data_IF_779041536289
#
_entry.id   IF_779041536289
#
_cell.length_a   1.000
_cell.length_b   1.000
_cell.length_c   1.000
_cell.angle_alpha   90.00
_cell.angle_beta   90.00
_cell.angle_gamma   90.00
#
_symmetry.space_group_name_H-M   'P 1'
#
loop_
_entity.id
_entity.type
_entity.pdbx_description
1 polymer ?
#
# COMPACT_ATOMS: atom_id res chain seq x y z
N UNK A 1 -10.51 53.95 -39.81
CA UNK A 1 -11.84 52.78 -39.24
C UNK A 1 -11.49 51.84 -40.52
N UNK A 2 -10.11 51.29 -40.44
CA UNK A 2 -10.00 49.64 -40.92
C UNK A 2 -9.22 48.75 -40.04
N UNK A 3 -8.79 49.33 -38.48
CA UNK A 3 -8.71 48.22 -37.52
C UNK A 3 -9.70 47.23 -36.69
N UNK A 4 -10.91 47.61 -37.15
CA UNK A 4 -11.97 46.62 -36.53
C UNK A 4 -12.29 45.15 -37.40
N UNK A 5 -11.78 45.00 -38.57
CA UNK A 5 -12.07 44.00 -39.71
C UNK A 5 -11.38 42.90 -39.19
N UNK A 6 -10.06 43.08 -39.00
CA UNK A 6 -8.89 42.29 -38.78
C UNK A 6 -9.23 41.04 -37.66
N UNK A 7 -9.92 41.31 -36.72
CA UNK A 7 -10.16 40.90 -35.53
C UNK A 7 -11.09 39.35 -35.54
N UNK A 8 -12.07 39.89 -36.60
CA UNK A 8 -13.28 38.47 -36.84
C UNK A 8 -12.44 37.69 -37.73
N UNK A 9 -11.69 37.25 -37.94
CA UNK A 9 -11.16 36.26 -39.52
C UNK A 9 -10.11 35.19 -38.58
N UNK A 10 -9.74 35.69 -37.08
CA UNK A 10 -8.47 34.65 -36.65
C UNK A 10 -9.67 33.92 -35.41
N UNK A 11 -9.88 34.08 -35.09
CA UNK A 11 -11.02 33.26 -34.35
C UNK A 11 -12.08 31.48 -34.59
N UNK A 12 -11.61 31.37 -36.00
CA UNK A 12 -12.28 30.64 -36.58
C UNK A 12 -11.92 29.35 -36.99
N UNK A 13 -10.38 28.87 -36.77
CA UNK A 13 -9.69 28.23 -36.45
C UNK A 13 -9.31 26.63 -36.00
N UNK A 14 -10.47 27.28 -34.61
CA UNK A 14 -9.70 26.10 -33.33
C UNK A 14 -10.45 25.49 -32.97
N UNK A 15 -11.33 24.86 -33.88
CA UNK A 15 -12.20 23.42 -33.43
C UNK A 15 -11.67 22.27 -34.41
N UNK A 16 -10.78 21.85 -34.41
CA UNK A 16 -10.38 20.31 -34.14
C UNK A 16 -10.73 19.27 -33.35
N UNK A 17 -11.18 18.31 -33.29
CA UNK A 17 -12.11 17.55 -32.37
C UNK A 17 -10.86 16.07 -33.08
N UNK A 18 -10.03 16.14 -32.02
CA UNK A 18 -9.17 14.80 -32.10
C UNK A 18 -9.94 13.85 -31.64
N UNK A 19 -11.19 12.93 -31.83
CA UNK A 19 -11.77 12.04 -31.21
C UNK A 19 -10.88 11.01 -31.68
N UNK A 20 -10.00 10.32 -30.59
CA UNK A 20 -9.19 9.50 -30.34
C UNK A 20 -9.97 8.23 -29.70
N UNK A 21 -10.13 7.22 -30.75
CA UNK A 21 -10.54 5.73 -30.62
C UNK A 21 -9.17 5.28 -29.06
N UNK A 22 -10.00 5.33 -28.03
CA UNK A 22 -9.40 4.27 -27.29
C UNK A 22 -9.54 2.76 -27.74
N UNK A 23 -9.03 1.82 -28.14
CA UNK A 23 -8.68 0.53 -28.09
C UNK A 23 -9.10 -0.14 -27.15
N UNK A 24 -9.45 -1.40 -26.31
CA UNK A 24 -9.38 -1.42 -24.90
C UNK A 24 -8.21 -2.80 -25.23
N UNK A 25 -6.80 -2.64 -25.55
CA UNK A 25 -5.92 -3.13 -24.75
C UNK A 25 -5.69 -3.73 -23.57
N UNK A 26 -6.58 -5.59 -23.67
CA UNK A 26 -5.89 -6.37 -23.02
C UNK A 26 -4.53 -7.14 -22.77
N UNK A 27 -3.87 -6.25 -21.69
CA UNK A 27 -2.59 -6.88 -21.44
C UNK A 27 -1.83 -5.96 -20.34
N UNK A 28 -1.72 -6.86 -19.29
CA UNK A 28 -0.72 -6.34 -18.13
C UNK A 28 -1.73 -5.42 -17.43
N UNK A 29 -2.47 -5.70 -16.19
CA UNK A 29 -2.97 -5.26 -14.72
C UNK A 29 -1.64 -5.61 -13.72
N UNK A 30 -0.08 -5.14 -14.40
CA UNK A 30 0.38 -4.10 -13.25
C UNK A 30 -0.61 -2.81 -12.79
N UNK A 31 -0.76 -3.28 -11.69
CA UNK A 31 -1.80 -2.09 -10.49
C UNK A 31 -0.43 -1.17 -10.53
N UNK A 32 -0.72 0.02 -11.62
CA UNK A 32 -0.02 0.97 -11.62
C UNK A 32 -0.47 2.21 -10.57
N UNK A 33 -0.93 1.89 -9.27
CA UNK A 33 -1.43 2.66 -8.47
C UNK A 33 -1.33 4.58 -8.94
N UNK A 34 -1.99 4.70 -9.87
CA UNK A 34 -2.51 6.13 -10.26
C UNK A 34 -2.82 7.07 -9.06
N UNK A 35 -1.86 7.48 -8.33
CA UNK A 35 -1.73 8.93 -8.08
C UNK A 35 -1.88 9.74 -6.90
N UNK A 36 -3.24 8.73 -5.94
CA UNK A 36 -4.05 9.40 -5.31
C UNK A 36 -3.49 8.53 -3.81
N UNK A 37 -2.81 9.14 -3.34
CA UNK A 37 -2.71 8.65 -2.15
C UNK A 37 -3.79 8.99 -0.81
N UNK A 38 -3.73 8.29 -0.29
CA UNK A 38 -4.65 8.37 0.91
C UNK A 38 -4.06 9.06 2.15
N UNK A 39 -4.98 9.58 3.31
CA UNK A 39 -4.40 10.20 4.00
C UNK A 39 -5.22 9.83 5.14
N UNK A 40 -4.25 9.23 6.24
CA UNK A 40 -5.14 8.45 7.66
C UNK A 40 -4.64 9.67 8.43
N UNK A 41 -5.94 10.00 9.57
CA UNK A 41 -5.98 10.79 10.65
C UNK A 41 -4.92 9.55 11.92
N UNK A 42 -4.02 10.50 12.13
CA UNK A 42 -2.91 9.89 13.48
C UNK A 42 -3.65 9.60 14.54
N UNK A 43 -4.70 10.08 14.87
CA UNK A 43 -5.79 9.84 16.33
C UNK A 43 -6.80 8.52 16.32
N UNK A 44 -6.64 8.23 14.76
CA UNK A 44 -7.73 7.13 14.32
C UNK A 44 -6.51 5.94 14.36
N UNK A 45 -5.54 5.89 14.02
CA UNK A 45 -4.59 4.84 14.22
C UNK A 45 -4.95 3.75 15.38
N UNK A 46 -4.54 2.45 15.38
CA UNK A 46 -4.73 1.41 16.23
C UNK A 46 -4.16 0.74 16.18
N UNK A 47 -3.16 0.05 15.63
CA UNK A 47 -2.20 -0.71 15.10
C UNK A 47 -1.50 -0.96 14.01
N UNK A 48 -0.27 -1.41 13.95
CA UNK A 48 0.66 -1.67 12.75
C UNK A 48 0.77 -3.68 12.78
N UNK A 49 1.08 -3.32 10.92
CA UNK A 49 1.61 -5.04 10.76
C UNK A 49 2.88 -4.75 9.55
N UNK A 50 3.63 -5.01 10.19
CA UNK A 50 5.43 -4.94 9.22
C UNK A 50 5.25 -6.18 8.30
N UNK A 51 5.39 -5.92 7.03
CA UNK A 51 5.46 -6.69 5.97
C UNK A 51 7.06 -7.32 5.92
N UNK A 52 7.52 -6.21 5.40
CA UNK A 52 8.89 -5.98 5.00
C UNK A 52 9.62 -4.96 5.90
N UNK A 53 10.91 -4.65 5.03
CA UNK A 53 11.86 -3.24 5.04
C UNK A 53 10.83 -2.06 4.43
N UNK A 54 10.28 -2.00 3.97
CA UNK A 54 9.53 -0.94 2.94
C UNK A 54 7.85 -1.10 2.95
N UNK A 55 7.56 -1.95 3.78
CA UNK A 55 5.95 -2.25 3.40
C UNK A 55 5.32 -2.49 4.45
N UNK A 56 3.93 -1.61 5.11
CA UNK A 56 3.39 -2.17 6.24
C UNK A 56 2.04 -2.06 6.03
N UNK A 57 1.29 -2.28 6.66
CA UNK A 57 -0.24 -2.29 7.02
C UNK A 57 -0.39 -1.66 8.10
N UNK A 58 -1.03 -0.50 7.87
CA UNK A 58 -1.77 0.47 9.41
C UNK A 58 -3.38 -0.01 9.95
N UNK A 59 -3.53 0.00 11.05
CA UNK A 59 -4.96 -0.42 10.76
C UNK A 59 -5.93 0.88 11.76
N UNK A 60 -6.83 1.79 10.79
CA UNK A 60 -7.29 2.59 12.00
C UNK A 60 -8.74 2.29 12.30
N UNK A 61 -9.62 3.43 13.31
CA UNK A 61 -10.53 2.61 13.36
C UNK A 61 -11.48 2.27 12.67
N UNK A 62 -12.67 1.80 13.05
CA UNK A 62 -13.54 0.98 12.05
C UNK A 62 -12.88 -0.35 11.09
N UNK A 63 -11.78 -0.72 11.50
CA UNK A 63 -10.52 -1.73 10.87
C UNK A 63 -10.54 -1.77 9.84
N UNK A 64 -10.22 -0.31 9.39
CA UNK A 64 -10.07 -0.05 7.97
C UNK A 64 -8.52 -0.09 8.49
N UNK A 65 -8.19 -0.85 6.67
CA UNK A 65 -7.04 -1.35 6.73
C UNK A 65 -5.99 -0.19 5.77
N UNK A 66 -4.84 -0.19 5.71
CA UNK A 66 -3.91 0.90 4.58
C UNK A 66 -2.85 0.23 4.48
N UNK A 67 -2.43 0.00 3.33
CA UNK A 67 -1.20 -0.31 2.75
C UNK A 67 -0.27 0.81 2.44
N UNK A 68 0.73 0.88 3.44
CA UNK A 68 1.69 1.83 3.82
C UNK A 68 3.05 1.82 3.01
N UNK A 69 3.56 2.11 2.10
CA UNK A 69 4.83 1.96 1.53
C UNK A 69 5.92 2.74 1.69
N UNK A 70 7.03 2.65 2.16
CA UNK A 70 7.78 3.66 2.38
C UNK A 70 9.00 3.90 1.39
N UNK A 71 9.67 5.17 1.09
CA UNK A 71 10.44 5.67 0.10
C UNK A 71 11.87 4.87 0.17
N UNK A 72 12.15 4.05 1.02
CA UNK A 72 13.25 3.46 1.31
C UNK A 72 13.43 2.66 2.49
N UNK A 73 14.12 1.29 2.25
CA UNK A 73 14.40 0.42 3.30
C UNK A 73 14.38 0.92 4.55
N UNK A 74 13.91 0.71 5.88
CA UNK A 74 14.01 0.47 7.35
C UNK A 74 14.72 -0.71 7.99
N UNK A 75 15.84 -0.41 7.82
CA UNK A 75 16.63 -1.96 7.98
C UNK A 75 15.62 -2.28 10.13
N UNK A 76 15.69 -1.48 11.11
CA UNK A 76 14.89 -1.66 12.05
C UNK A 76 13.46 -1.73 11.70
N UNK A 77 12.46 -1.53 10.98
CA UNK A 77 11.53 -1.79 11.07
C UNK A 77 10.28 -3.31 11.31
N UNK A 78 11.53 -4.42 10.82
CA UNK A 78 11.57 -5.46 11.64
C UNK A 78 11.56 -5.57 13.01
N UNK A 79 12.38 -5.26 13.51
CA UNK A 79 13.03 -5.76 14.94
C UNK A 79 12.42 -4.27 15.70
N UNK A 80 11.70 -3.28 15.40
CA UNK A 80 11.52 -2.04 16.52
C UNK A 80 10.27 -2.86 16.87
N UNK A 81 10.22 -1.93 18.28
CA UNK A 81 9.15 -2.44 19.04
C UNK A 81 7.63 -1.19 19.03
N UNK A 82 8.10 -0.36 18.72
CA UNK A 82 7.61 1.07 18.39
C UNK A 82 7.67 1.76 16.95
N UNK A 83 6.86 1.97 16.34
CA UNK A 83 6.96 3.01 15.46
C UNK A 83 6.14 4.17 15.71
N UNK A 84 6.91 5.48 15.54
CA UNK A 84 6.12 6.63 15.31
C UNK A 84 5.81 7.28 13.93
N UNK A 85 4.10 8.42 13.78
CA UNK A 85 3.89 8.79 12.99
C UNK A 85 4.18 10.37 12.90
N UNK A 86 5.23 11.00 12.39
CA UNK A 86 4.96 12.49 11.94
C UNK A 86 4.76 13.08 11.09
N UNK A 87 3.42 13.66 11.77
CA UNK A 87 2.86 14.92 10.25
C UNK A 87 2.74 16.27 11.20
N UNK A 88 2.14 17.12 10.28
CA UNK A 88 2.40 18.54 10.57
C UNK A 88 0.52 18.92 10.91
N UNK A 89 -0.16 17.70 10.29
CA UNK A 89 -1.18 18.61 9.47
C UNK A 89 -2.39 17.49 10.76
N UNK A 90 -1.89 16.30 11.73
CA UNK A 90 -2.30 15.54 12.17
C UNK A 90 -2.96 14.43 11.31
N UNK A 91 -2.75 14.53 10.09
CA UNK A 91 -2.93 13.36 9.41
C UNK A 91 -1.24 13.14 8.46
N UNK A 92 -1.25 11.68 8.18
CA UNK A 92 -0.28 11.15 7.78
C UNK A 92 -0.43 10.94 6.43
N UNK A 93 0.18 11.41 5.12
CA UNK A 93 -0.17 11.72 3.89
C UNK A 93 1.11 10.88 3.53
N UNK A 94 0.91 10.12 1.81
CA UNK A 94 2.03 9.59 1.27
C UNK A 94 2.57 11.02 0.25
N UNK A 95 3.82 10.74 0.17
CA UNK A 95 4.72 12.04 -0.23
C UNK A 95 5.18 12.80 0.48
N UNK A 96 4.51 13.23 1.93
CA UNK A 96 4.79 14.21 2.78
C UNK A 96 4.87 14.28 3.92
N UNK A 97 4.68 12.75 4.55
CA UNK A 97 5.09 12.76 5.38
C UNK A 97 5.92 11.89 6.22
N UNK A 98 6.18 11.65 7.52
CA UNK A 98 7.66 10.74 7.62
C UNK A 98 6.65 9.60 9.02
N UNK A 99 7.54 8.39 8.95
CA UNK A 99 7.77 7.49 10.18
C UNK A 99 9.11 7.62 10.57
N UNK A 100 8.80 6.88 11.89
CA UNK A 100 9.86 7.36 12.67
C UNK A 100 9.82 5.59 13.11
N UNK A 101 11.58 5.32 12.58
CA UNK A 101 11.52 3.80 13.29
C UNK A 101 12.58 3.93 14.24
N UNK A 102 12.36 3.03 15.36
CA UNK A 102 13.75 3.22 16.31
C UNK A 102 14.13 1.92 16.45
N UNK A 103 15.89 2.12 15.80
CA UNK A 103 16.19 0.49 15.33
C UNK A 103 17.56 0.43 17.05
N UNK A 104 17.44 1.51 17.56
CA UNK A 104 18.09 1.13 19.21
C UNK A 104 19.66 2.07 18.91
N UNK A 105 19.95 2.99 17.45
CA UNK A 105 20.48 3.34 17.34
C UNK A 105 20.09 4.69 17.53
N UNK A 106 19.14 5.16 17.61
CA UNK A 106 18.06 6.45 17.53
C UNK A 106 16.96 6.78 16.56
N UNK A 107 16.01 7.05 16.48
CA UNK A 107 14.66 7.38 16.13
C UNK A 107 15.31 7.85 14.43
N UNK A 108 15.07 6.51 13.20
CA UNK A 108 15.23 6.85 12.46
C UNK A 108 14.17 7.38 11.22
N UNK A 109 13.90 8.69 10.57
CA UNK A 109 13.19 9.55 10.10
C UNK A 109 13.05 8.54 8.01
N UNK A 110 12.17 8.07 7.99
CA UNK A 110 11.59 7.53 6.40
C UNK A 110 10.18 8.37 6.17
N UNK A 111 10.49 8.23 4.70
CA UNK A 111 9.48 9.12 4.33
C UNK A 111 8.43 8.18 3.56
N UNK A 112 7.33 8.68 4.03
CA UNK A 112 5.92 7.57 3.11
C UNK A 112 5.88 7.85 2.15
N UNK A 113 5.84 6.54 0.95
CA UNK A 113 6.08 7.14 -0.41
C UNK A 113 4.57 7.36 -0.88
N UNK A 114 3.76 6.43 -0.37
CA UNK A 114 1.78 6.14 -0.60
C UNK A 114 1.42 5.54 0.49
N UNK A 115 0.25 5.85 0.75
CA UNK A 115 -0.46 5.18 1.40
C UNK A 115 -2.16 5.24 0.32
N UNK A 116 -2.35 3.38 0.59
CA UNK A 116 -3.73 3.10 0.18
C UNK A 116 -4.46 2.64 0.70
N UNK A 117 -5.94 2.44 1.10
CA UNK A 117 -7.18 2.24 1.23
C UNK A 117 -7.27 0.95 1.27
N UNK A 118 -7.09 0.01 1.66
CA UNK A 118 -7.34 -1.43 1.14
C UNK A 118 -8.90 -2.33 1.60
N UNK A 119 -9.46 -3.12 0.50
CA UNK A 119 -10.50 -3.82 1.02
C UNK A 119 -10.13 -4.88 1.68
N UNK A 120 -11.05 -5.81 2.40
CA UNK A 120 -10.65 -7.18 3.18
C UNK A 120 -10.04 -7.90 2.26
N UNK A 121 -10.10 -8.20 0.68
CA UNK A 121 -9.78 -8.92 -0.37
C UNK A 121 -8.62 -8.59 -0.61
N UNK A 122 -8.10 -7.36 -0.83
CA UNK A 122 -6.92 -6.30 -0.94
C UNK A 122 -6.17 -6.97 -0.18
N UNK A 123 -6.32 -6.86 1.50
CA UNK A 123 -5.49 -7.17 2.45
C UNK A 123 -4.98 -8.52 2.81
N UNK A 124 -6.19 -9.42 2.30
CA UNK A 124 -6.29 -11.02 2.28
C UNK A 124 -4.39 -11.30 0.85
N UNK A 125 -4.99 -10.61 -0.13
CA UNK A 125 -4.18 -10.96 -1.02
C UNK A 125 -2.53 -10.29 -0.83
N UNK A 126 -2.92 -9.10 -0.12
CA UNK A 126 -1.38 -8.84 0.60
C UNK A 126 -0.56 -9.35 1.56
N UNK A 127 -1.14 -10.01 2.26
CA UNK A 127 -0.52 -10.99 3.26
C UNK A 127 -0.28 -12.07 3.17
N UNK A 128 -0.59 -12.62 1.40
CA UNK A 128 -0.13 -13.67 0.89
C UNK A 128 0.97 -13.63 0.11
N UNK A 129 0.76 -12.13 -0.56
CA UNK A 129 2.22 -11.79 -1.52
C UNK A 129 3.26 -11.59 -0.72
N UNK A 130 3.55 -11.30 0.79
CA UNK A 130 4.16 -11.13 1.49
C UNK A 130 4.71 -12.58 2.45
N UNK A 131 4.22 -13.34 2.09
CA UNK A 131 4.23 -14.72 2.59
C UNK A 131 3.99 -14.72 4.32
N UNK A 132 3.06 -14.21 4.50
CA UNK A 132 2.34 -13.63 6.13
C UNK A 132 0.83 -13.69 6.33
N UNK A 133 0.72 -15.02 5.51
CA UNK A 133 -0.45 -15.91 5.28
C UNK A 133 -0.82 -16.87 4.23
N UNK A 134 -1.17 -18.03 4.26
CA UNK A 134 -0.95 -19.10 3.16
C UNK A 134 -2.31 -18.62 2.54
N UNK A 135 -2.10 -19.41 0.95
CA UNK A 135 -3.37 -18.51 -0.17
C UNK A 135 -4.50 -19.97 1.03
N UNK A 136 -5.63 -19.25 0.72
CA UNK A 136 -6.73 -19.76 0.80
C UNK A 136 -7.34 -21.40 -0.06
N UNK A 137 -6.31 -21.26 -0.99
CA UNK A 137 -6.56 -22.71 -1.73
C UNK A 137 -5.92 -23.67 -1.76
N UNK A 138 -4.63 -23.90 -1.13
CA UNK A 138 -3.88 -24.59 -0.30
C UNK A 138 -4.47 -26.07 0.75
N UNK A 139 -5.09 -27.00 0.17
CA UNK A 139 -5.22 -28.14 1.30
C UNK A 139 -4.53 -28.09 1.98
N UNK A 140 -4.78 -28.43 3.26
CA UNK A 140 -4.23 -28.56 4.71
C UNK A 140 -3.45 -29.78 4.09
N UNK A 141 -2.14 -29.72 4.24
CA UNK A 141 -1.30 -30.76 4.35
C UNK A 141 -2.29 -31.96 5.00
N UNK A 142 -1.85 -33.23 4.46
CA UNK A 142 -2.63 -34.20 4.84
C UNK A 142 -1.91 -34.64 6.60
N UNK A 143 -2.74 -34.40 7.57
CA UNK A 143 -2.78 -34.78 9.26
C UNK A 143 -2.04 -36.55 8.42
N UNK A 144 -0.76 -37.14 8.93
CA UNK A 144 -0.26 -38.30 8.36
C UNK A 144 -0.66 -38.76 9.85
N UNK A 145 -1.35 -39.60 9.77
CA UNK A 145 -2.10 -40.42 10.85
C UNK A 145 -0.26 -40.89 11.26
N UNK A 146 -0.29 -40.31 12.62
CA UNK A 146 0.86 -41.04 13.14
C UNK A 146 0.35 -42.58 13.55
N UNK A 147 0.51 -43.17 12.62
CA UNK A 147 0.41 -44.94 13.37
C UNK A 147 0.72 -45.53 14.49
N UNK A 148 0.48 -45.59 16.29
CA UNK A 148 0.71 -45.62 16.45
C UNK A 148 1.69 -46.26 16.84
N UNK A 149 3.08 -45.63 17.69
CA UNK A 149 4.31 -47.10 17.35
C UNK A 149 4.14 -48.00 18.72
N UNK A 150 3.85 -49.17 18.33
CA UNK A 150 3.72 -50.24 19.40
C UNK A 150 4.99 -49.83 20.61
N UNK A 151 4.59 -49.92 21.70
CA UNK A 151 5.49 -49.79 22.78
C UNK A 151 5.81 -51.20 23.03
N UNK A 152 6.95 -51.60 22.79
CA UNK A 152 7.93 -53.75 22.95
C UNK A 152 7.61 -52.69 24.33
N UNK A 153 7.40 -53.36 25.55
CA UNK A 153 7.35 -53.60 26.99
C UNK A 153 8.67 -54.45 27.05
N UNK A 154 9.45 -54.11 27.58
CA UNK A 154 10.66 -54.82 27.81
C UNK A 154 10.53 -55.62 29.11
N UNK A 155 10.63 -56.86 29.25
CA UNK A 155 10.07 -57.33 30.63
C UNK A 155 11.47 -58.11 30.89
#
# INVERSE_FOLDING_TARGET
>A
MYYKQIFIVYFSCFLSACAGGSEPSLGDETATATGRSDCISTRTIRDYRVLDETNLVVTAQANRKYHVTLSRRAIGLRSSWKIGFRSTSGRICGGFDDILVDDGFGPERIRIAAITQLTPEEYDALLVRFGKREPANEPAPATQDVESAEVEELD
#
